data_IF_592339829473
#
_entry.id   IF_592339829473
#
_cell.length_a   1.000
_cell.length_b   1.000
_cell.length_c   1.000
_cell.angle_alpha   90.00
_cell.angle_beta   90.00
_cell.angle_gamma   90.00
#
_symmetry.space_group_name_H-M   'P 1'
#
loop_
_entity.id
_entity.type
_entity.pdbx_description
1 polymer ?
#
# COMPACT_ATOMS: atom_id res chain seq x y z
N UNK A 1 -37.14 -25.95 11.41
CA UNK A 1 -35.69 -25.98 12.55
C UNK A 1 -34.75 -25.33 12.07
N UNK A 2 -34.50 -23.87 12.84
CA UNK A 2 -33.55 -22.86 12.08
C UNK A 2 -32.48 -23.24 13.08
N UNK A 3 -31.01 -23.50 12.22
CA UNK A 3 -29.87 -23.87 12.46
C UNK A 3 -29.57 -22.16 13.37
N UNK A 4 -29.09 -21.78 14.43
CA UNK A 4 -28.75 -20.60 15.07
C UNK A 4 -27.17 -20.79 14.69
N UNK A 5 -26.41 -20.55 13.32
CA UNK A 5 -25.31 -20.39 13.14
C UNK A 5 -24.75 -19.70 14.18
N UNK A 6 -23.88 -20.03 15.59
CA UNK A 6 -23.21 -19.68 16.17
C UNK A 6 -22.02 -18.88 15.36
N UNK A 7 -22.43 -17.61 14.66
CA UNK A 7 -20.55 -17.27 13.89
C UNK A 7 -19.74 -17.40 14.92
N UNK A 8 -18.92 -18.17 14.28
CA UNK A 8 -17.41 -18.69 14.78
C UNK A 8 -16.80 -17.52 14.72
N UNK A 9 -16.00 -16.67 15.61
CA UNK A 9 -15.27 -15.35 15.65
C UNK A 9 -14.19 -16.28 14.74
N UNK A 10 -14.01 -15.34 13.64
CA UNK A 10 -12.74 -15.67 12.45
C UNK A 10 -10.91 -15.68 13.03
N UNK A 11 -10.86 -14.48 14.66
CA UNK A 11 -9.49 -14.62 15.06
C UNK A 11 -9.80 -15.14 16.39
N UNK A 12 -8.97 -16.06 17.21
CA UNK A 12 -9.07 -16.42 18.44
C UNK A 12 -7.83 -15.71 19.22
N UNK A 13 -7.80 -14.55 19.61
CA UNK A 13 -7.11 -14.18 20.24
C UNK A 13 -7.07 -14.30 21.78
N UNK A 14 -6.03 -15.65 22.63
CA UNK A 14 -6.22 -16.02 23.75
C UNK A 14 -4.64 -15.57 24.16
N UNK A 15 -4.27 -14.34 24.80
CA UNK A 15 -3.36 -13.60 25.67
C UNK A 15 -3.03 -14.79 26.63
N UNK A 16 -4.08 -14.97 27.31
CA UNK A 16 -3.70 -15.92 28.72
C UNK A 16 -2.71 -17.51 28.47
N UNK A 17 -3.28 -18.23 27.02
CA UNK A 17 -2.73 -19.00 26.66
C UNK A 17 -1.56 -18.87 25.30
N UNK A 18 -1.17 -17.80 25.46
CA UNK A 18 -0.30 -17.10 24.69
C UNK A 18 -0.47 -17.77 23.02
N UNK A 19 -2.01 -17.74 22.53
CA UNK A 19 -2.11 -18.08 21.42
C UNK A 19 -3.21 -16.90 20.85
N UNK A 20 -2.65 -17.08 19.57
CA UNK A 20 -3.50 -16.21 18.25
C UNK A 20 -3.81 -16.92 16.72
N UNK A 21 -5.41 -17.19 16.66
CA UNK A 21 -5.43 -17.82 15.62
C UNK A 21 -6.32 -17.67 14.60
N UNK A 22 -5.98 -17.33 13.09
CA UNK A 22 -7.13 -17.62 12.11
C UNK A 22 -7.87 -18.29 11.55
N UNK A 23 -9.16 -18.14 11.57
CA UNK A 23 -10.15 -19.34 11.08
C UNK A 23 -9.61 -19.29 9.17
N UNK A 24 -9.25 -20.09 8.39
CA UNK A 24 -9.01 -20.26 7.38
C UNK A 24 -10.35 -19.69 6.33
N UNK A 25 -11.73 -19.91 6.76
CA UNK A 25 -12.91 -19.00 5.95
C UNK A 25 -12.32 -17.82 5.80
N UNK A 26 -11.57 -17.07 6.38
CA UNK A 26 -11.22 -15.67 6.00
C UNK A 26 -10.40 -15.18 4.95
N UNK A 27 -10.10 -16.83 4.82
CA UNK A 27 -9.30 -15.98 3.51
C UNK A 27 -9.87 -16.84 2.25
N UNK A 28 -11.19 -18.04 2.26
CA UNK A 28 -11.46 -18.44 1.20
C UNK A 28 -12.89 -18.29 1.12
N UNK A 29 -13.77 -17.92 1.86
CA UNK A 29 -15.45 -17.34 1.56
C UNK A 29 -15.72 -16.08 0.54
N UNK A 30 -16.43 -16.15 0.00
CA UNK A 30 -17.06 -15.42 -0.44
C UNK A 30 -17.71 -14.44 0.02
N UNK A 31 -18.88 -14.67 0.91
CA UNK A 31 -19.38 -13.92 2.31
C UNK A 31 -18.78 -12.83 2.57
N UNK A 32 -17.46 -13.43 3.02
CA UNK A 32 -16.51 -12.71 4.22
C UNK A 32 -15.43 -11.44 3.16
N UNK A 33 -15.37 -11.80 1.66
CA UNK A 33 -14.76 -10.93 0.59
C UNK A 33 -15.68 -9.86 0.31
N UNK A 34 -16.67 -10.05 -0.04
CA UNK A 34 -18.16 -9.22 0.00
C UNK A 34 -18.11 -8.26 1.07
N UNK A 35 -18.42 -8.85 2.19
CA UNK A 35 -18.14 -8.19 3.54
C UNK A 35 -17.45 -7.46 3.83
N UNK A 36 -15.89 -7.70 3.13
CA UNK A 36 -14.93 -6.66 3.33
C UNK A 36 -14.88 -5.46 2.51
N UNK A 37 -15.57 -5.87 1.29
CA UNK A 37 -15.11 -4.51 0.11
C UNK A 37 -16.28 -3.30 0.53
N UNK A 38 -17.57 -3.83 1.61
CA UNK A 38 -18.35 -2.72 1.92
C UNK A 38 -17.38 -2.18 3.58
N UNK A 39 -17.24 -2.99 4.34
CA UNK A 39 -17.10 -2.98 5.95
C UNK A 39 -15.64 -2.24 6.01
N UNK A 40 -14.55 -2.30 5.52
CA UNK A 40 -12.94 -2.34 4.81
C UNK A 40 -12.80 -1.40 3.95
N UNK A 41 -12.93 -1.67 2.68
CA UNK A 41 -12.45 -0.60 1.86
C UNK A 41 -13.92 0.18 1.51
N UNK A 42 -14.77 0.00 2.06
CA UNK A 42 -16.23 0.68 1.97
C UNK A 42 -15.42 2.05 3.09
N UNK A 43 -14.88 2.05 3.96
CA UNK A 43 -14.83 2.65 5.51
C UNK A 43 -13.77 3.10 5.78
N UNK A 44 -12.52 2.85 5.10
CA UNK A 44 -11.13 2.59 5.86
C UNK A 44 -10.14 3.87 4.46
N UNK A 45 -9.13 4.75 4.80
CA UNK A 45 -8.26 5.43 4.14
C UNK A 45 -7.80 4.71 3.33
N UNK A 46 -7.63 4.75 1.85
CA UNK A 46 -7.10 4.00 0.18
C UNK A 46 -6.22 5.13 0.03
N UNK A 47 -4.93 4.47 -0.18
CA UNK A 47 -3.82 5.29 -1.12
C UNK A 47 -4.32 5.04 -2.27
N UNK A 48 -4.64 6.44 -3.34
CA UNK A 48 -4.97 6.49 -4.16
C UNK A 48 -3.33 7.07 -5.14
N UNK A 49 -2.29 7.67 -4.60
CA UNK A 49 -0.99 8.07 -5.61
C UNK A 49 -0.23 8.80 -4.73
N UNK A 50 0.40 9.23 -5.01
CA UNK A 50 1.69 10.41 -4.94
C UNK A 50 1.67 11.49 -6.02
N UNK A 51 0.94 12.93 -5.10
CA UNK A 51 1.67 13.85 -6.02
C UNK A 51 2.41 13.96 -6.96
N UNK A 52 3.50 13.72 -7.16
CA UNK A 52 4.40 13.70 -7.82
C UNK A 52 3.98 13.29 -9.35
N UNK A 53 2.53 12.59 -9.68
CA UNK A 53 2.51 11.61 -10.26
C UNK A 53 1.40 12.26 -11.16
N UNK A 54 0.66 13.44 -10.93
CA UNK A 54 0.04 14.94 -11.36
C UNK A 54 0.49 16.00 -10.87
N UNK A 55 2.08 16.17 -11.10
CA UNK A 55 2.76 17.59 -10.64
C UNK A 55 2.46 19.09 -12.02
N UNK A 56 1.65 18.62 -12.78
CA UNK A 56 1.80 19.83 -13.75
C UNK A 56 0.09 20.06 -13.64
N UNK A 57 -0.39 21.39 -13.62
CA UNK A 57 -2.04 21.28 -14.01
C UNK A 57 -2.47 20.52 -14.95
N UNK A 58 -3.77 20.16 -15.01
CA UNK A 58 -4.31 19.31 -15.84
C UNK A 58 -3.66 17.88 -15.74
N UNK A 59 -2.53 17.20 -15.09
CA UNK A 59 -2.17 16.24 -15.45
C UNK A 59 -3.09 14.90 -14.38
N UNK A 60 -3.15 14.02 -15.06
CA UNK A 60 -3.94 12.92 -14.32
C UNK A 60 -3.38 11.43 -14.42
N UNK A 61 -3.75 11.04 -13.30
CA UNK A 61 -3.59 9.20 -13.25
C UNK A 61 -4.80 8.71 -12.92
N UNK A 62 -5.08 7.78 -13.98
CA UNK A 62 -6.77 6.82 -13.62
C UNK A 62 -6.29 5.51 -12.99
N UNK A 63 -6.85 4.87 -11.81
CA UNK A 63 -6.05 3.97 -10.69
C UNK A 63 -8.40 3.22 -10.27
N UNK A 64 -8.55 1.67 -10.55
CA UNK A 64 -9.06 1.53 -9.34
C UNK A 64 -8.33 1.69 -8.12
N UNK A 65 -9.43 1.97 -6.58
CA UNK A 65 -9.31 1.88 -5.46
C UNK A 65 -10.26 1.43 -4.85
N UNK A 66 -10.49 0.30 -3.97
CA UNK A 66 -11.78 0.26 -2.95
C UNK A 66 -12.61 -0.67 -4.25
N UNK A 67 -12.14 -1.66 -5.09
CA UNK A 67 -13.05 -2.07 -6.13
C UNK A 67 -14.07 -0.78 -7.17
N UNK A 68 -13.93 -0.05 -6.79
CA UNK A 68 -14.05 1.23 -7.43
C UNK A 68 -13.59 2.26 -8.63
N UNK A 69 -13.27 2.47 -9.71
CA UNK A 69 -12.73 3.20 -10.84
C UNK A 69 -12.99 5.07 -10.76
N UNK A 70 -11.53 5.18 -10.21
CA UNK A 70 -11.33 6.44 -9.84
C UNK A 70 -9.96 6.86 -11.03
N UNK A 71 -9.97 8.67 -10.66
CA UNK A 71 -8.46 9.16 -11.57
C UNK A 71 -8.27 10.32 -10.48
N UNK A 72 -6.89 10.49 -10.56
CA UNK A 72 -6.49 11.72 -9.42
C UNK A 72 -6.60 12.95 -10.79
N UNK A 73 -6.71 13.85 -10.81
CA UNK A 73 -6.06 14.98 -11.35
C UNK A 73 -5.64 16.23 -10.77
N UNK A 74 -4.52 16.97 -11.61
CA UNK A 74 -4.18 18.35 -10.43
C UNK A 74 -4.80 19.49 -11.39
N UNK A 75 -5.95 19.92 -10.28
CA UNK A 75 -7.01 21.04 -11.32
C UNK A 75 -6.03 22.15 -11.96
N UNK A 76 -6.67 22.69 -13.21
CA UNK A 76 -5.92 23.13 -14.19
C UNK A 76 -6.47 24.81 -13.50
N UNK A 77 -7.12 24.79 -12.89
CA UNK A 77 -7.29 26.17 -12.23
C UNK A 77 -7.03 26.97 -10.91
N UNK A 78 -6.78 25.72 -9.89
CA UNK A 78 -6.89 26.25 -8.72
C UNK A 78 -5.19 25.13 -8.75
N UNK A 79 -4.91 24.48 -9.09
CA UNK A 79 -3.44 23.42 -8.99
C UNK A 79 -3.44 23.02 -8.05
N UNK A 80 -4.89 22.32 -6.97
CA UNK A 80 -5.04 21.66 -6.22
C UNK A 80 -5.61 20.32 -6.94
N UNK A 81 -4.96 19.14 -6.18
CA UNK A 81 -5.08 17.69 -6.60
C UNK A 81 -6.86 17.33 -6.19
N UNK A 82 -7.14 16.43 -7.43
CA UNK A 82 -9.04 16.27 -6.90
C UNK A 82 -8.43 14.42 -6.96
N UNK A 83 -9.83 13.60 -6.71
CA UNK A 83 -10.01 12.30 -6.51
C UNK A 83 -11.54 12.38 -7.20
N UNK A 84 -11.74 12.01 -8.33
CA UNK A 84 -13.34 11.63 -8.66
C UNK A 84 -13.83 10.06 -9.08
N UNK A 85 -14.78 9.93 -9.16
CA UNK A 85 -15.11 8.47 -9.32
C UNK A 85 -15.39 8.53 -10.81
N UNK A 86 -15.23 7.67 -11.31
CA UNK A 86 -14.59 7.68 -12.84
C UNK A 86 -15.97 7.63 -13.35
N UNK A 87 -16.89 8.09 -13.57
CA UNK A 87 -18.06 7.48 -14.57
C UNK A 87 -18.42 9.43 -14.61
N UNK A 88 -19.45 8.76 -16.02
CA UNK A 88 -20.26 10.25 -16.04
C UNK A 88 -21.45 10.14 -15.48
N UNK A 89 -21.69 11.63 -14.97
CA UNK A 89 -22.99 11.43 -14.42
C UNK A 89 -24.48 11.98 -15.72
N UNK A 90 -24.40 11.33 -16.45
CA UNK A 90 -25.28 11.05 -17.72
C UNK A 90 -25.34 10.07 -17.44
N UNK A 91 -24.54 8.55 -18.28
CA UNK A 91 -25.22 7.47 -18.11
C UNK A 91 -24.40 6.31 -17.96
N UNK A 92 -23.41 7.00 -16.84
CA UNK A 92 -22.26 6.27 -16.14
C UNK A 92 -20.96 5.46 -16.71
N UNK A 93 -21.31 5.93 -18.31
CA UNK A 93 -19.65 5.86 -18.84
C UNK A 93 -18.56 6.10 -18.30
N UNK A 94 -17.06 5.28 -18.31
CA UNK A 94 -16.17 5.96 -18.07
C UNK A 94 -15.74 7.24 -18.62
N UNK A 95 -15.11 8.17 -17.94
CA UNK A 95 -14.89 9.43 -18.35
C UNK A 95 -13.09 9.29 -19.08
N UNK A 96 -12.49 9.46 -18.00
CA UNK A 96 -10.85 8.95 -18.07
C UNK A 96 -10.58 7.97 -18.70
N UNK A 97 -10.09 7.42 -19.83
CA UNK A 97 -9.92 6.34 -20.58
C UNK A 97 -8.52 5.52 -20.64
N UNK A 98 -7.71 6.89 -20.79
CA UNK A 98 -6.20 6.64 -20.44
C UNK A 98 -5.69 6.22 -18.99
N UNK A 99 -4.34 5.47 -19.26
CA UNK A 99 -4.04 5.28 -17.44
C UNK A 99 -3.23 6.97 -17.04
N UNK A 100 -3.26 7.85 -18.01
CA UNK A 100 -2.49 8.78 -17.33
C UNK A 100 -2.23 9.94 -18.57
N UNK A 101 -1.72 11.13 -18.43
CA UNK A 101 -1.93 12.45 -19.02
C UNK A 101 -1.99 13.65 -19.11
N UNK A 102 -2.25 14.70 -19.76
CA UNK A 102 -2.25 16.09 -19.35
C UNK A 102 -3.61 16.68 -20.23
N UNK A 103 -4.91 16.79 -19.02
CA UNK A 103 -5.92 17.29 -19.49
C UNK A 103 -6.64 18.76 -19.32
N UNK A 104 -7.06 19.29 -20.17
CA UNK A 104 -7.84 20.90 -19.48
C UNK A 104 -9.64 20.16 -19.44
N UNK A 105 -9.94 19.16 -19.98
CA UNK A 105 -11.17 18.96 -19.99
C UNK A 105 -11.28 17.46 -20.12
N UNK A 106 -12.44 16.28 -19.79
CA UNK A 106 -12.65 14.85 -19.82
C UNK A 106 -14.18 15.13 -20.21
N UNK A 107 -13.90 14.70 -21.92
CA UNK A 107 -15.06 14.19 -22.35
C UNK A 107 -15.57 12.91 -22.48
N UNK A 108 -16.86 12.57 -22.44
CA UNK A 108 -17.22 11.57 -22.11
C UNK A 108 -17.59 11.05 -23.55
N UNK A 109 -17.02 9.47 -23.81
CA UNK A 109 -17.24 9.47 -25.56
C UNK A 109 -18.30 8.82 -26.37
N UNK A 110 -19.63 8.70 -24.77
CA UNK A 110 -20.53 7.94 -25.46
C UNK A 110 -21.92 9.68 -25.64
N UNK A 111 -21.86 10.38 -25.02
CA UNK A 111 -22.78 11.44 -25.67
C UNK A 111 -21.63 12.69 -25.14
N UNK A 112 -20.81 12.99 -25.60
CA UNK A 112 -20.18 14.33 -25.30
C UNK A 112 -19.87 15.31 -23.85
N UNK A 113 -20.47 14.57 -23.45
CA UNK A 113 -20.52 15.38 -21.77
C UNK A 113 -19.11 15.85 -21.44
N UNK A 114 -18.78 17.20 -20.96
CA UNK A 114 -17.80 17.71 -21.29
C UNK A 114 -17.73 18.17 -19.27
N UNK A 115 -16.66 17.38 -18.99
CA UNK A 115 -16.28 17.78 -17.33
C UNK A 115 -14.88 18.61 -17.33
N UNK A 116 -14.69 19.69 -16.23
CA UNK A 116 -13.47 20.73 -16.53
C UNK A 116 -12.32 20.02 -15.41
N UNK A 117 -11.48 19.90 -15.38
CA UNK A 117 -10.29 19.19 -14.06
C UNK A 117 -10.79 19.61 -12.68
N UNK A 118 -11.57 20.46 -12.30
CA UNK A 118 -11.93 20.43 -11.35
C UNK A 118 -13.49 19.66 -10.76
N UNK A 119 -13.78 19.05 -11.91
CA UNK A 119 -14.92 18.08 -12.08
C UNK A 119 -16.35 18.82 -12.42
N UNK A 120 -16.12 20.00 -12.81
CA UNK A 120 -17.27 21.02 -13.30
C UNK A 120 -18.43 20.72 -14.52
N UNK A 121 -19.35 20.19 -14.72
CA UNK A 121 -19.98 19.98 -16.03
C UNK A 121 -19.89 21.18 -16.70
N UNK A 122 -18.75 20.98 -17.69
CA UNK A 122 -18.55 22.40 -18.45
C UNK A 122 -19.18 22.52 -19.95
N UNK A 123 -19.62 20.84 -20.61
CA UNK A 123 -20.66 21.31 -21.72
C UNK A 123 -21.49 20.07 -21.95
N UNK A 124 -22.50 20.72 -22.73
CA UNK A 124 -23.53 19.59 -22.69
C UNK A 124 -24.50 19.53 -24.09
N UNK A 125 -23.95 18.73 -25.44
CA UNK A 125 -24.51 18.71 -26.26
C UNK A 125 -25.92 19.19 -26.19
N UNK A 126 -26.70 19.72 -27.02
CA UNK A 126 -28.53 19.71 -27.12
C UNK A 126 -28.80 20.28 -26.10
N UNK A 127 -28.23 21.34 -25.57
CA UNK A 127 -28.35 21.51 -23.88
C UNK A 127 -29.97 22.11 -23.99
N UNK A 128 -29.97 22.94 -24.91
CA UNK A 128 -31.46 23.67 -25.52
C UNK A 128 -32.57 22.51 -25.46
N UNK A 129 -32.78 21.34 -25.77
CA UNK A 129 -33.60 19.98 -25.12
C UNK A 129 -33.87 19.82 -23.66
N UNK A 130 -32.81 19.96 -23.02
CA UNK A 130 -33.51 19.75 -21.52
C UNK A 130 -34.65 20.78 -21.05
N UNK A 131 -35.39 20.58 -20.05
CA UNK A 131 -36.20 21.68 -19.40
C UNK A 131 -35.02 22.78 -19.01
N UNK A 132 -35.65 23.84 -18.52
CA UNK A 132 -35.05 25.12 -17.90
C UNK A 132 -35.43 24.96 -16.36
N UNK A 133 -35.43 24.44 -15.87
CA UNK A 133 -35.91 23.46 -14.44
C UNK A 133 -34.33 22.80 -14.07
N UNK A 134 -33.54 22.51 -15.21
CA UNK A 134 -32.56 21.15 -14.39
C UNK A 134 -31.19 21.84 -14.57
N UNK A 135 -30.99 21.98 -12.71
CA UNK A 135 -29.64 21.83 -12.37
C UNK A 135 -28.25 21.55 -12.57
N UNK A 136 -27.82 21.69 -14.12
CA UNK A 136 -26.40 21.34 -14.42
C UNK A 136 -25.30 21.09 -13.44
N UNK A 137 -25.39 21.86 -12.13
CA UNK A 137 -24.25 22.42 -11.69
C UNK A 137 -24.29 20.93 -10.62
N UNK A 138 -25.09 20.20 -10.79
CA UNK A 138 -25.65 18.94 -9.84
C UNK A 138 -25.02 18.39 -10.33
N UNK A 139 -24.64 18.11 -12.08
CA UNK A 139 -24.63 17.33 -12.50
C UNK A 139 -23.09 16.81 -12.78
N UNK A 140 -22.32 17.76 -11.94
CA UNK A 140 -20.55 17.56 -11.74
C UNK A 140 -20.02 16.40 -11.79
N UNK A 141 -19.01 15.64 -12.04
CA UNK A 141 -18.20 14.78 -11.71
C UNK A 141 -18.87 14.52 -10.25
N UNK A 142 -18.90 13.42 -9.74
CA UNK A 142 -18.74 13.17 -8.01
C UNK A 142 -17.26 12.88 -7.60
N UNK A 143 -16.51 14.22 -6.68
CA UNK A 143 -15.61 13.75 -5.75
C UNK A 143 -15.28 12.42 -4.96
N UNK A 144 -14.75 11.43 -4.27
CA UNK A 144 -14.57 10.51 -3.43
C UNK A 144 -15.09 11.55 -1.87
N UNK A 145 -15.82 10.75 -0.74
CA UNK A 145 -16.63 11.13 -0.07
C UNK A 145 -15.26 12.25 1.02
N UNK A 146 -14.76 11.64 0.58
CA UNK A 146 -13.36 12.36 1.94
C UNK A 146 -12.01 11.83 0.96
N UNK A 147 -10.90 13.22 0.61
CA UNK A 147 -9.57 12.95 0.38
C UNK A 147 -8.80 13.80 1.65
N UNK A 148 -7.52 13.60 1.44
CA UNK A 148 -6.43 14.31 2.35
C UNK A 148 -5.15 13.53 1.59
N UNK A 149 -4.25 14.41 1.84
CA UNK A 149 -2.56 14.36 1.19
C UNK A 149 -2.01 13.88 2.69
N UNK A 150 -0.95 13.38 2.87
CA UNK A 150 0.07 13.21 4.07
C UNK A 150 1.72 13.33 2.91
N UNK A 151 2.27 14.70 3.24
CA UNK A 151 3.56 14.79 2.71
C UNK A 151 3.67 14.19 0.96
N UNK A 152 2.28 14.09 0.50
CA UNK A 152 2.45 14.19 -1.02
C UNK A 152 1.82 12.15 -1.15
N UNK A 153 1.62 11.74 -0.34
CA UNK A 153 0.72 10.62 -0.21
C UNK A 153 -0.93 11.08 -0.07
N UNK A 154 -1.08 10.61 -1.33
CA UNK A 154 -2.71 10.90 -1.70
C UNK A 154 -3.67 9.56 -1.03
N UNK A 155 -3.93 9.68 -0.20
CA UNK A 155 -5.35 8.88 0.52
C UNK A 155 -6.65 9.00 -0.31
N UNK A 156 -7.96 8.61 -0.34
CA UNK A 156 -9.47 8.63 -0.24
C UNK A 156 -10.22 7.75 1.00
N UNK A 157 -11.66 8.22 0.77
CA UNK A 157 -12.52 7.25 1.97
C UNK A 157 -13.71 7.76 1.17
N UNK A 158 -14.60 6.28 1.12
CA UNK A 158 -15.83 6.57 0.67
C UNK A 158 -16.97 6.92 1.91
N UNK A 159 -15.99 7.21 3.31
CA UNK A 159 -16.91 7.32 4.25
C UNK A 159 -17.19 8.77 4.50
N UNK A 160 -18.18 9.42 4.40
CA UNK A 160 -17.58 11.09 4.92
C UNK A 160 -17.56 11.23 6.39
N UNK A 161 -17.38 9.84 7.38
CA UNK A 161 -17.37 9.69 8.75
C UNK A 161 -16.38 9.20 9.13
N UNK A 162 -15.60 8.98 8.11
CA UNK A 162 -13.82 8.64 8.78
C UNK A 162 -13.20 9.36 9.10
N UNK A 163 -12.14 8.98 10.16
CA UNK A 163 -11.55 9.95 11.35
C UNK A 163 -10.75 10.79 10.36
N UNK A 164 -9.42 11.84 10.73
CA UNK A 164 -8.97 12.66 9.32
C UNK A 164 -7.97 11.99 9.20
N UNK A 165 -6.99 11.79 8.25
CA UNK A 165 -6.14 11.29 7.67
C UNK A 165 -4.94 10.96 8.60
N UNK A 166 -4.52 11.87 9.51
CA UNK A 166 -3.57 12.04 10.52
C UNK A 166 -3.96 11.51 11.46
N UNK A 167 -5.24 11.49 12.11
CA UNK A 167 -5.64 10.54 13.47
C UNK A 167 -5.38 9.27 12.87
N UNK A 168 -6.55 8.69 11.59
CA UNK A 168 -6.18 7.49 11.02
C UNK A 168 -4.45 6.79 11.10
N UNK A 169 -3.65 7.60 10.26
CA UNK A 169 -2.62 7.28 10.05
C UNK A 169 -1.36 6.62 11.41
N UNK A 170 -2.14 7.49 12.54
CA UNK A 170 -1.33 7.02 13.79
C UNK A 170 0.15 7.02 13.93
N UNK A 171 0.76 5.80 14.29
CA UNK A 171 2.26 5.11 14.71
C UNK A 171 2.85 5.72 13.44
N UNK A 172 1.85 5.15 12.27
CA UNK A 172 2.56 5.03 10.58
C UNK A 172 2.79 6.44 10.10
N UNK A 173 2.54 7.19 10.94
CA UNK A 173 2.98 8.95 10.19
C UNK A 173 4.79 8.81 10.26
N UNK A 174 5.34 8.75 11.48
CA UNK A 174 6.89 8.82 11.45
C UNK A 174 7.59 8.17 10.78
N UNK A 175 7.29 6.49 10.14
CA UNK A 175 7.96 5.90 9.12
C UNK A 175 7.67 6.72 8.20
N UNK A 176 6.65 6.83 7.30
CA UNK A 176 5.92 7.83 6.33
C UNK A 176 7.38 8.57 6.49
N UNK A 177 7.19 9.63 7.10
CA UNK A 177 8.21 10.42 7.59
C UNK A 177 9.68 9.92 7.58
N UNK A 178 9.99 9.08 7.77
CA UNK A 178 11.81 8.55 7.97
C UNK A 178 11.96 8.59 6.39
N UNK A 179 11.08 7.95 5.45
CA UNK A 179 11.12 7.63 4.30
C UNK A 179 11.49 8.95 3.35
N UNK A 180 10.29 9.99 3.45
CA UNK A 180 10.93 11.65 2.91
C UNK A 180 11.70 12.39 3.32
N UNK A 181 12.09 11.99 4.62
CA UNK A 181 13.16 12.82 4.95
C UNK A 181 14.69 12.27 4.87
N UNK A 182 14.76 11.17 4.44
CA UNK A 182 15.66 10.82 3.66
C UNK A 182 16.05 11.66 2.48
N UNK A 183 15.17 12.60 1.95
CA UNK A 183 15.53 13.42 0.82
C UNK A 183 15.87 15.06 1.22
N UNK A 184 16.77 15.58 0.50
CA UNK A 184 16.56 16.99 0.48
C UNK A 184 15.56 17.61 0.10
N UNK A 185 15.42 17.10 -1.42
CA UNK A 185 14.02 17.54 -2.04
C UNK A 185 12.87 16.60 -1.86
N UNK A 186 11.66 17.06 -2.44
CA UNK A 186 10.66 16.44 -2.66
C UNK A 186 10.67 15.00 -3.17
N UNK A 187 10.13 13.86 -2.52
CA UNK A 187 9.74 12.42 -3.31
C UNK A 187 9.25 12.90 -4.24
N UNK A 188 9.44 12.08 -5.25
CA UNK A 188 9.34 11.37 -6.36
C UNK A 188 8.69 9.93 -6.85
N UNK A 189 7.39 9.67 -7.66
CA UNK A 189 7.51 8.37 -8.31
C UNK A 189 8.44 8.22 -9.39
N UNK A 190 8.95 7.09 -9.27
CA UNK A 190 9.71 6.86 -10.44
C UNK A 190 8.88 6.58 -11.94
N UNK A 191 9.56 6.72 -13.02
CA UNK A 191 8.54 6.63 -14.31
C UNK A 191 8.41 4.88 -14.24
N UNK A 192 7.63 4.42 -14.04
CA UNK A 192 7.64 2.89 -14.50
C UNK A 192 6.30 2.40 -13.11
N UNK A 193 6.09 1.23 -13.82
CA UNK A 193 4.82 0.65 -12.83
C UNK A 193 4.88 -0.88 -12.83
N UNK A 194 5.36 -1.78 -11.80
CA UNK A 194 4.97 -2.78 -11.86
C UNK A 194 3.30 -4.06 -11.55
N UNK A 195 3.11 -4.26 -12.50
CA UNK A 195 1.35 -4.35 -12.77
C UNK A 195 1.58 -5.96 -12.90
N UNK A 196 1.12 -6.98 -11.40
CA UNK A 196 0.87 -8.10 -11.47
C UNK A 196 -0.42 -8.90 -10.82
N UNK A 197 -0.85 -9.97 -10.79
CA UNK A 197 -1.59 -10.64 -10.39
C UNK A 197 -1.30 -11.74 -9.34
N UNK A 198 -2.07 -12.12 -7.98
CA UNK A 198 -1.89 -13.03 -7.34
C UNK A 198 -3.05 -14.34 -7.27
N UNK A 199 -2.86 -15.64 -7.47
CA UNK A 199 -3.93 -16.09 -6.85
C UNK A 199 -4.30 -16.63 -5.91
N UNK A 200 -4.17 -15.62 -4.81
CA UNK A 200 -4.17 -15.63 -3.64
C UNK A 200 -5.46 -14.28 -2.51
N UNK A 201 -5.57 -14.85 -1.66
CA UNK A 201 -6.43 -13.88 -1.01
C UNK A 201 -5.74 -12.38 -0.32
N UNK A 202 -5.89 -10.97 -0.39
CA UNK A 202 -5.29 -9.89 -0.23
C UNK A 202 -4.67 -10.01 1.28
N UNK A 203 -5.45 -10.73 2.37
CA UNK A 203 -4.83 -11.12 3.40
C UNK A 203 -3.25 -11.47 3.46
N UNK A 204 -2.98 -12.38 2.61
CA UNK A 204 -2.18 -13.69 2.76
C UNK A 204 -0.50 -12.32 2.58
N UNK A 205 -0.70 -11.56 1.03
CA UNK A 205 0.16 -10.87 1.12
C UNK A 205 0.52 -9.15 1.72
N UNK A 206 -0.85 -8.87 2.59
CA UNK A 206 -0.82 -7.80 4.09
C UNK A 206 0.19 -8.75 5.18
N UNK A 207 -0.12 -9.82 5.55
CA UNK A 207 0.83 -10.63 6.16
C UNK A 207 2.25 -10.74 6.15
N UNK A 208 2.89 -11.52 4.66
CA UNK A 208 3.86 -11.65 3.77
C UNK A 208 4.65 -10.24 3.75
N UNK A 209 4.22 -9.09 3.85
CA UNK A 209 4.68 -7.84 3.52
C UNK A 209 5.32 -7.51 4.76
N UNK A 210 4.65 -7.89 6.09
CA UNK A 210 5.26 -7.44 6.97
C UNK A 210 6.18 -8.39 8.23
N UNK A 211 6.03 -9.73 7.21
CA UNK A 211 6.98 -11.13 7.93
C UNK A 211 8.49 -11.09 8.18
N UNK A 212 8.69 -11.21 8.88
CA UNK A 212 10.58 -11.53 9.18
C UNK A 212 11.15 -12.86 8.71
N UNK A 213 10.21 -13.58 9.51
CA UNK A 213 9.88 -15.37 9.79
C UNK A 213 10.08 -16.14 8.17
N UNK A 214 9.29 -15.58 7.49
CA UNK A 214 9.71 -16.69 6.12
C UNK A 214 11.28 -16.26 5.29
N UNK A 215 11.73 -15.30 5.53
CA UNK A 215 12.77 -14.30 4.45
C UNK A 215 13.51 -15.49 4.20
N UNK A 216 14.05 -16.14 5.46
CA UNK A 216 15.58 -16.82 5.14
C UNK A 216 14.98 -18.12 4.13
N UNK A 217 14.12 -18.92 4.35
CA UNK A 217 13.49 -19.96 3.71
C UNK A 217 13.23 -19.75 2.51
N UNK A 218 12.23 -18.50 2.05
CA UNK A 218 11.67 -19.08 0.83
C UNK A 218 12.90 -17.74 0.38
N UNK A 219 13.70 -16.96 0.35
CA UNK A 219 14.68 -15.76 -0.70
C UNK A 219 16.00 -16.49 -0.22
N UNK A 220 16.26 -18.05 0.01
CA UNK A 220 17.42 -18.64 -0.46
C UNK A 220 18.51 -17.79 -1.95
N UNK A 221 17.53 -17.84 -2.46
CA UNK A 221 18.37 -17.60 -3.68
C UNK A 221 19.10 -16.07 -3.74
N UNK A 222 18.22 -14.93 -3.24
CA UNK A 222 18.56 -13.56 -3.18
C UNK A 222 19.25 -13.65 -2.29
N UNK A 223 19.78 -14.45 -1.18
CA UNK A 223 20.27 -14.53 -0.10
C UNK A 223 22.03 -15.09 -0.65
N UNK A 224 21.61 -15.98 -1.51
CA UNK A 224 23.27 -17.10 -2.27
C UNK A 224 23.53 -15.54 -2.69
N UNK A 225 23.02 -14.67 -3.91
CA UNK A 225 23.07 -13.41 -4.81
C UNK A 225 24.11 -12.61 -4.27
N UNK A 226 23.16 -12.11 -2.92
CA UNK A 226 23.67 -10.95 -2.00
C UNK A 226 25.37 -11.61 -1.78
N UNK A 227 25.88 -12.87 -1.11
CA UNK A 227 26.67 -13.36 -0.53
C UNK A 227 27.59 -13.44 -1.57
N UNK A 228 27.25 -13.51 -3.16
CA UNK A 228 28.17 -13.72 -4.12
C UNK A 228 28.66 -12.27 -4.55
N UNK A 229 27.72 -11.49 -4.19
CA UNK A 229 28.65 -10.10 -4.12
C UNK A 229 29.04 -9.22 -2.96
N UNK A 230 29.61 -10.38 -1.94
CA UNK A 230 30.09 -9.63 -0.93
C UNK A 230 29.91 -9.42 0.06
N UNK A 231 28.58 -9.67 0.09
CA UNK A 231 27.36 -9.11 1.92
C UNK A 231 27.69 -9.82 2.64
N UNK A 232 27.87 -9.38 3.91
CA UNK A 232 28.09 -10.69 5.16
C UNK A 232 27.03 -10.08 5.57
N UNK A 233 26.27 -11.48 5.71
CA UNK A 233 24.79 -11.98 6.05
C UNK A 233 24.86 -12.67 7.76
N UNK A 234 26.01 -12.87 8.59
CA UNK A 234 26.39 -13.30 9.65
C UNK A 234 26.08 -11.99 10.60
N UNK A 235 25.32 -12.87 11.36
CA UNK A 235 24.77 -12.05 12.61
C UNK A 235 23.10 -12.63 12.66
N UNK A 236 22.17 -12.74 11.56
CA UNK A 236 20.83 -12.91 11.50
C UNK A 236 20.09 -11.37 11.39
N UNK A 237 18.97 -11.48 11.63
CA UNK A 237 18.56 -10.33 11.52
C UNK A 237 17.58 -9.44 12.54
N UNK A 238 18.76 -8.46 13.16
CA UNK A 238 17.97 -7.90 14.29
C UNK A 238 17.36 -7.20 14.50
N UNK A 239 16.34 -6.85 14.89
CA UNK A 239 14.78 -5.76 14.84
C UNK A 239 13.81 -5.89 15.74
N UNK A 240 12.24 -5.18 15.77
CA UNK A 240 11.58 -5.64 15.95
C UNK A 240 10.64 -5.49 15.50
N UNK A 241 9.43 -5.61 15.67
CA UNK A 241 7.82 -5.67 15.29
C UNK A 241 6.88 -4.95 16.19
N UNK A 242 6.45 -4.07 15.64
CA UNK A 242 5.29 -2.74 16.06
C UNK A 242 3.92 -2.87 15.31
N UNK A 243 3.15 -2.79 16.66
CA UNK A 243 1.44 -2.42 16.34
C UNK A 243 1.55 -1.24 16.45
N UNK A 244 1.43 -0.08 15.07
CA UNK A 244 1.08 1.39 14.96
C UNK A 244 0.07 2.18 15.24
N UNK A 245 -1.12 1.17 15.87
CA UNK A 245 -2.59 1.30 16.14
C UNK A 245 -3.52 1.00 14.42
N UNK A 246 -4.62 1.60 14.70
CA UNK A 246 -5.29 1.37 13.60
C UNK A 246 -5.31 0.43 12.53
N UNK A 247 -4.37 -1.14 13.03
CA UNK A 247 -3.97 -1.98 12.61
C UNK A 247 -3.30 -1.65 11.19
N UNK A 248 -2.35 -0.73 11.44
CA UNK A 248 -0.92 -0.26 10.85
C UNK A 248 -0.06 -1.16 11.64
N UNK A 249 1.08 -1.53 11.04
CA UNK A 249 2.31 -2.21 11.97
C UNK A 249 3.29 -2.25 10.90
N UNK A 250 4.84 -2.86 11.38
CA UNK A 250 6.11 -2.38 10.86
C UNK A 250 6.74 -3.38 11.88
N UNK A 251 7.73 -3.71 10.56
CA UNK A 251 8.92 -4.64 10.75
C UNK A 251 9.73 -3.61 10.90
N UNK A 252 10.86 -3.51 11.89
CA UNK A 252 11.74 -2.77 12.04
C UNK A 252 13.56 -3.41 11.84
N UNK A 253 14.52 -3.45 11.17
CA UNK A 253 15.35 -4.33 11.29
C UNK A 253 16.35 -4.07 11.11
N UNK A 254 17.69 -4.03 11.38
CA UNK A 254 19.05 -3.97 10.97
C UNK A 254 19.26 -4.04 9.19
N UNK A 255 19.91 -3.04 8.57
CA UNK A 255 20.38 -3.23 7.30
C UNK A 255 21.23 -4.03 7.09
N UNK A 256 21.88 -5.43 6.77
CA UNK A 256 22.79 -5.84 6.49
C UNK A 256 23.47 -6.15 4.94
N UNK A 257 22.38 -5.48 4.41
CA UNK A 257 22.88 -5.74 2.78
C UNK A 257 23.13 -3.80 2.01
N UNK A 258 23.01 -3.12 3.16
CA UNK A 258 23.19 -1.54 2.96
C UNK A 258 22.30 -1.20 2.54
N UNK A 259 22.06 0.44 2.24
CA UNK A 259 20.89 1.23 1.30
C UNK A 259 21.99 1.93 0.95
N UNK A 260 21.33 2.14 -0.47
CA UNK A 260 21.78 3.63 -1.46
C UNK A 260 22.08 5.08 -1.35
N UNK A 261 20.96 4.97 -0.11
CA UNK A 261 20.96 6.80 0.00
C UNK A 261 21.99 6.79 1.29
N UNK A 262 22.14 5.92 2.23
CA UNK A 262 22.70 6.16 3.18
C UNK A 262 24.25 5.40 4.01
N UNK A 263 23.70 4.20 3.45
CA UNK A 263 24.99 3.48 3.80
C UNK A 263 25.56 2.13 2.84
N UNK A 264 26.89 2.53 2.63
CA UNK A 264 27.76 1.70 1.68
C UNK A 264 27.61 0.05 2.43
N UNK A 265 27.99 -0.82 0.97
CA UNK A 265 28.01 -1.96 0.89
C UNK A 265 29.14 -2.39 -0.50
N UNK A 266 29.89 -3.63 -0.11
CA UNK A 266 30.09 -3.82 -2.06
C UNK A 266 29.53 -3.80 -3.01
N UNK A 267 28.01 -4.29 -2.55
CA UNK A 267 27.01 -4.87 -3.79
C UNK A 267 27.07 -3.53 -4.32
N UNK A 268 27.10 -1.96 -3.79
CA UNK A 268 27.26 -0.93 -4.39
C UNK A 268 28.25 -0.44 -5.45
N UNK A 269 29.05 -1.06 -5.22
CA UNK A 269 30.54 -0.77 -5.66
C UNK A 269 31.83 0.37 -5.19
N UNK A 270 32.73 0.13 -5.31
CA UNK A 270 33.96 0.94 -4.56
C UNK A 270 33.33 2.95 -5.50
N UNK A 271 33.10 2.81 -6.45
CA UNK A 271 32.89 4.16 -6.89
C UNK A 271 31.39 4.59 -6.38
N UNK A 272 30.67 3.97 -5.43
CA UNK A 272 29.75 4.95 -4.87
C UNK A 272 29.89 5.00 -3.04
N UNK A 273 31.11 4.63 -2.93
CA UNK A 273 31.68 4.70 -1.28
C UNK A 273 31.28 6.62 -0.96
N UNK A 274 32.33 7.09 -1.61
CA UNK A 274 32.14 8.44 -1.51
C UNK A 274 30.92 9.27 -1.40
N UNK A 275 30.15 9.17 -2.34
CA UNK A 275 28.80 9.86 -2.79
C UNK A 275 27.84 9.47 -1.68
N UNK A 276 27.48 7.82 -1.50
CA UNK A 276 26.69 7.22 -0.26
C UNK A 276 27.46 8.12 1.29
N UNK A 277 29.27 8.08 1.52
CA UNK A 277 28.90 8.51 2.62
C UNK A 277 29.05 10.48 2.84
N UNK A 278 28.35 11.32 1.71
CA UNK A 278 28.56 12.26 1.50
C UNK A 278 26.79 12.52 1.66
N UNK A 279 25.83 11.58 1.53
CA UNK A 279 24.40 11.65 1.50
C UNK A 279 24.46 11.18 2.83
N UNK A 280 25.16 10.10 3.84
CA UNK A 280 24.74 10.08 5.44
C UNK A 280 25.38 11.14 6.24
N UNK A 281 26.47 11.92 5.46
CA UNK A 281 26.78 13.79 6.27
C UNK A 281 25.67 14.51 6.20
N UNK A 282 24.92 14.30 5.01
CA UNK A 282 24.00 15.31 4.74
C UNK A 282 22.13 15.18 5.73
N UNK A 283 22.45 13.97 5.79
CA UNK A 283 20.89 13.10 6.82
C UNK A 283 21.66 13.71 8.36
N UNK A 284 23.03 13.40 9.20
CA UNK A 284 23.35 13.89 10.07
C UNK A 284 23.29 15.68 10.32
N UNK A 285 24.10 16.65 9.27
CA UNK A 285 23.53 17.40 9.40
C UNK A 285 22.08 18.09 9.53
N UNK A 286 21.10 17.43 8.82
CA UNK A 286 19.68 17.99 8.97
C UNK A 286 19.12 17.11 10.20
N UNK A 287 19.11 16.25 10.63
CA UNK A 287 18.32 15.08 11.50
C UNK A 287 18.69 15.32 12.63
N UNK A 288 20.35 15.42 13.01
CA UNK A 288 21.28 14.52 13.84
C UNK A 288 21.33 13.47 13.84
N UNK A 289 22.15 12.86 14.43
CA UNK A 289 23.28 11.69 14.16
C UNK A 289 21.80 10.42 14.44
N UNK A 290 21.52 10.21 15.88
CA UNK A 290 20.75 9.31 15.97
C UNK A 290 19.06 9.28 15.05
N UNK A 291 18.50 10.47 14.60
CA UNK A 291 17.54 10.45 13.33
C UNK A 291 18.24 9.87 11.60
N UNK A 292 19.35 10.24 11.56
CA UNK A 292 20.01 9.84 10.67
C UNK A 292 21.01 8.32 10.28
N UNK A 293 21.44 7.73 11.83
CA UNK A 293 21.84 6.54 11.61
C UNK A 293 20.36 5.73 11.63
N UNK A 294 19.29 6.26 12.07
CA UNK A 294 17.55 5.37 11.85
C UNK A 294 17.12 5.16 10.64
N UNK A 295 17.78 6.23 9.84
CA UNK A 295 17.30 6.12 8.66
C UNK A 295 17.90 5.33 7.81
N UNK A 296 19.29 5.30 8.58
CA UNK A 296 20.35 4.90 7.05
C UNK A 296 20.65 3.48 7.24
N UNK A 297 20.52 2.87 8.42
CA UNK A 297 21.15 1.41 8.97
C UNK A 297 19.94 0.63 9.45
N UNK A 298 18.96 0.82 9.04
CA UNK A 298 17.75 0.15 9.41
C UNK A 298 16.69 0.02 8.17
N UNK A 299 16.32 -1.15 7.92
CA UNK A 299 15.20 -1.13 7.07
C UNK A 299 14.00 -1.21 7.20
N UNK A 300 13.38 -1.34 6.88
CA UNK A 300 11.34 -1.07 7.04
C UNK A 300 10.50 -2.11 6.09
N UNK A 301 9.62 -2.74 6.87
CA UNK A 301 8.29 -3.34 5.77
C UNK A 301 7.01 -2.55 6.45
N UNK A 302 7.00 -1.62 5.96
CA UNK A 302 5.48 -0.73 6.89
C UNK A 302 3.91 -1.41 5.74
N UNK A 303 3.12 -1.97 6.48
CA UNK A 303 1.65 -1.71 6.52
C UNK A 303 1.10 -1.05 6.97
N UNK A 304 0.28 -0.04 5.94
CA UNK A 304 -1.06 0.60 6.56
C UNK A 304 -1.84 0.09 5.94
N UNK A 305 -2.63 0.00 6.70
CA UNK A 305 -4.04 -0.95 6.60
C UNK A 305 -5.24 -0.32 5.74
N UNK A 306 -5.44 -0.79 4.70
CA UNK A 306 -6.02 -1.98 4.68
C UNK A 306 -4.96 -2.88 3.86
N UNK A 307 -4.10 -2.31 3.12
CA UNK A 307 -3.67 -2.27 1.65
C UNK A 307 -2.64 -1.83 1.06
N UNK A 308 -1.59 -1.04 2.05
CA UNK A 308 -0.28 -0.01 1.19
C UNK A 308 0.39 -0.66 2.01
N UNK A 309 1.26 -1.05 1.54
CA UNK A 309 2.26 -1.51 1.97
C UNK A 309 3.65 -0.45 1.32
N UNK A 310 5.01 0.06 2.30
CA UNK A 310 5.88 1.02 2.68
C UNK A 310 7.54 -0.14 2.54
N UNK A 311 7.74 -0.55 1.42
CA UNK A 311 9.01 -1.10 1.46
C UNK A 311 10.30 -0.32 1.57
N UNK A 312 10.55 0.49 2.82
CA UNK A 312 11.73 0.67 2.77
C UNK A 312 13.00 0.20 3.05
N UNK A 313 13.87 -0.56 1.99
CA UNK A 313 14.78 -1.26 2.27
C UNK A 313 16.35 -0.78 1.31
N UNK A 314 16.25 -1.67 -0.01
CA UNK A 314 17.37 -0.74 -0.61
C UNK A 314 16.84 0.11 -1.54
N UNK A 315 15.60 0.23 -2.15
CA UNK A 315 15.18 1.12 -2.40
C UNK A 315 13.71 1.12 -1.80
N UNK A 316 12.97 2.19 -2.11
CA UNK A 316 11.69 2.65 -1.34
C UNK A 316 10.24 2.10 -2.39
N UNK A 317 9.82 1.26 -1.96
CA UNK A 317 8.79 0.69 -2.75
C UNK A 317 6.91 0.53 -1.92
N UNK A 318 6.61 1.76 -2.90
CA UNK A 318 4.76 1.75 -2.66
C UNK A 318 4.12 0.79 -3.51
N UNK A 319 3.76 0.11 -2.41
CA UNK A 319 3.33 -0.75 -3.54
C UNK A 319 1.61 -1.46 -2.61
N UNK A 320 0.15 -1.48 -3.64
CA UNK A 320 -1.02 -1.44 -3.40
C UNK A 320 -1.78 -2.77 -4.01
N UNK A 321 -2.85 -3.73 -3.33
CA UNK A 321 -2.99 -5.02 -3.88
C UNK A 321 -4.24 -4.54 -3.44
N UNK A 322 -5.22 -5.07 -4.17
CA UNK A 322 -6.73 -4.62 -4.61
C UNK A 322 -7.34 -6.37 -4.63
N UNK A 323 -8.42 -6.67 -3.94
CA UNK A 323 -9.17 -7.82 -4.20
C UNK A 323 -10.08 -7.78 -4.99
N UNK A 324 -9.63 -8.52 -5.95
CA UNK A 324 -10.56 -8.69 -7.26
C UNK A 324 -11.36 -9.92 -6.87
N UNK A 325 -11.53 -10.89 -5.98
CA UNK A 325 -11.93 -12.26 -5.79
C UNK A 325 -11.37 -13.18 -4.41
N UNK A 326 -12.24 -13.70 -3.84
CA UNK A 326 -12.00 -14.39 -2.61
C UNK A 326 -10.58 -14.60 -2.59
N UNK A 327 -9.61 -15.33 -3.76
CA UNK A 327 -8.61 -16.02 -4.05
C UNK A 327 -7.78 -15.41 -5.20
N UNK A 328 -8.05 -14.06 -5.08
CA UNK A 328 -7.02 -13.24 -6.43
C UNK A 328 -7.14 -11.58 -6.10
N UNK A 329 -5.73 -11.22 -6.00
CA UNK A 329 -5.67 -9.78 -5.71
C UNK A 329 -4.40 -9.58 -7.01
N UNK A 330 -5.09 -7.78 -7.45
CA UNK A 330 -4.28 -7.23 -8.60
C UNK A 330 -3.16 -6.53 -8.09
N UNK A 331 -2.16 -6.49 -8.35
CA UNK A 331 -0.66 -5.94 -7.38
C UNK A 331 -0.57 -4.98 -8.06
N UNK A 332 0.01 -3.32 -7.64
CA UNK A 332 0.70 -2.27 -8.29
C UNK A 332 1.35 -1.80 -7.43
N UNK A 333 2.78 -1.54 -8.06
CA UNK A 333 3.96 -1.11 -7.21
C UNK A 333 4.92 0.00 -8.20
N UNK A 334 5.17 0.87 -7.07
CA UNK A 334 5.71 2.09 -7.88
C UNK A 334 7.14 1.90 -6.69
N UNK A 335 8.34 2.63 -7.89
CA UNK A 335 9.59 3.06 -6.75
C UNK A 335 9.24 4.36 -6.54
N UNK A 336 9.77 5.11 -5.69
CA UNK A 336 9.96 6.37 -4.75
C UNK A 336 10.76 6.59 -4.31
N UNK A 337 11.20 8.07 -5.02
CA UNK A 337 13.13 8.39 -5.12
C UNK A 337 13.21 9.93 -4.59
N UNK A 338 14.35 10.54 -4.25
CA UNK A 338 14.03 12.00 -4.63
C UNK A 338 13.95 12.39 -5.49
N UNK A 339 13.81 13.77 -5.99
CA UNK A 339 13.75 14.21 -6.82
C UNK A 339 15.05 14.48 -8.21
N UNK A 340 15.60 15.36 -6.91
CA UNK A 340 16.74 16.09 -7.55
C UNK A 340 18.45 14.95 -6.92
N UNK A 341 17.88 13.22 -7.43
CA UNK A 341 18.66 12.20 -6.62
C UNK A 341 19.74 12.09 -7.99
N UNK A 342 20.94 12.33 -8.22
CA UNK A 342 21.64 11.92 -9.20
C UNK A 342 21.54 10.75 -9.71
N UNK A 343 22.19 10.48 -10.68
CA UNK A 343 21.43 9.38 -11.93
C UNK A 343 21.97 8.83 -11.54
N UNK A 344 23.24 8.54 -11.03
CA UNK A 344 23.59 6.86 -10.98
C UNK A 344 23.47 6.41 -9.93
N UNK A 345 22.85 6.84 -8.31
CA UNK A 345 22.46 6.80 -7.53
C UNK A 345 20.75 6.32 -7.66
N UNK A 346 20.02 6.93 -8.57
CA UNK A 346 18.86 6.58 -9.25
C UNK A 346 19.24 5.32 -9.77
N UNK A 347 20.06 4.99 -10.49
CA UNK A 347 20.20 4.03 -11.72
C UNK A 347 20.40 2.58 -10.59
N UNK A 348 21.59 2.62 -9.42
CA UNK A 348 21.47 1.83 -8.47
C UNK A 348 19.94 1.56 -7.51
N UNK A 349 19.56 2.84 -7.48
CA UNK A 349 17.85 2.54 -6.67
C UNK A 349 17.19 1.44 -7.02
N UNK A 350 16.74 1.81 -8.98
CA UNK A 350 16.28 0.97 -9.56
C UNK A 350 16.68 -0.04 -9.85
N UNK A 351 18.15 -0.36 -9.91
CA UNK A 351 18.09 -2.03 -10.20
C UNK A 351 17.66 -2.74 -8.68
N UNK A 352 18.04 -2.14 -7.77
CA UNK A 352 18.33 -2.67 -6.78
C UNK A 352 16.12 -3.14 -6.34
N UNK A 353 15.25 -2.28 -6.79
CA UNK A 353 13.92 -1.96 -6.94
C UNK A 353 13.37 -3.10 -8.12
N UNK A 354 14.15 -3.84 -9.02
CA UNK A 354 13.97 -4.48 -10.50
C UNK A 354 14.28 -5.55 -9.37
N UNK A 355 15.47 -5.98 -8.83
CA UNK A 355 16.16 -7.09 -8.74
C UNK A 355 15.35 -7.63 -7.34
N UNK A 356 15.02 -7.13 -6.61
CA UNK A 356 14.65 -7.66 -5.30
C UNK A 356 12.74 -7.60 -5.43
N UNK A 357 12.29 -6.59 -4.90
CA UNK A 357 10.19 -6.07 -5.44
C UNK A 357 10.12 -6.54 -7.01
N UNK A 358 10.51 -6.63 -7.53
CA UNK A 358 9.97 -6.73 -8.71
C UNK A 358 9.57 -7.91 -9.18
N UNK A 359 8.49 -7.85 -10.18
CA UNK A 359 7.52 -8.94 -10.69
C UNK A 359 8.37 -10.16 -11.18
N UNK A 360 9.64 -9.75 -11.63
CA UNK A 360 10.46 -10.72 -12.35
C UNK A 360 11.70 -10.85 -11.14
N UNK A 361 12.02 -10.23 -10.49
CA UNK A 361 13.41 -10.05 -9.35
C UNK A 361 13.35 -11.24 -8.59
N UNK A 362 14.32 -11.53 -7.77
CA UNK A 362 14.37 -12.57 -6.78
C UNK A 362 13.23 -12.88 -5.34
N UNK A 363 13.12 -11.95 -4.74
CA UNK A 363 11.76 -12.33 -3.49
C UNK A 363 10.82 -12.62 -4.06
N UNK A 364 9.46 -11.36 -5.62
CA UNK A 364 8.52 -11.31 -5.39
C UNK A 364 7.74 -13.24 -6.04
N UNK A 365 8.87 -13.15 -6.61
CA UNK A 365 8.39 -14.62 -7.44
C UNK A 365 8.12 -15.88 -6.43
N UNK A 366 9.41 -15.96 -5.27
CA UNK A 366 8.82 -16.87 -4.17
C UNK A 366 7.97 -16.50 -3.18
N UNK A 367 7.74 -15.17 -3.42
CA UNK A 367 6.08 -15.01 -2.30
C UNK A 367 5.45 -15.25 -3.37
N UNK A 368 5.14 -15.02 -4.68
CA UNK A 368 3.99 -15.42 -5.07
C UNK A 368 3.41 -16.76 -4.88
N UNK A 369 4.50 -17.84 -5.15
CA UNK A 369 4.66 -19.49 -5.75
C UNK A 369 4.36 -20.10 -3.29
N UNK A 370 4.53 -18.98 -2.54
CA UNK A 370 4.43 -19.36 -1.10
C UNK A 370 2.87 -18.77 -0.96
N UNK A 371 2.45 -17.56 -1.18
CA UNK A 371 1.38 -16.86 -1.44
C UNK A 371 -0.13 -17.66 -2.03
N UNK A 372 0.38 -18.57 -3.03
CA UNK A 372 -0.84 -18.97 -3.97
C UNK A 372 -1.00 -20.83 -3.30
N UNK A 373 0.41 -20.92 -3.23
CA UNK A 373 0.40 -22.81 -2.32
C UNK A 373 -0.20 -22.43 -0.93
N UNK A 374 -0.23 -21.70 0.03
CA UNK A 374 -0.95 -21.19 0.79
C UNK A 374 -2.50 -21.19 0.68
N UNK A 375 -2.65 -20.87 -0.36
CA UNK A 375 -4.40 -20.85 -0.88
C UNK A 375 -4.81 -21.90 -1.33
N UNK A 376 -4.05 -22.50 -2.27
CA UNK A 376 -4.08 -23.96 -2.62
C UNK A 376 -4.54 -24.74 -1.28
N UNK A 377 -3.32 -24.95 -0.34
CA UNK A 377 -3.69 -25.46 0.80
C UNK A 377 -4.91 -25.05 1.80
N UNK A 378 -5.68 -24.15 1.96
CA UNK A 378 -6.60 -23.95 2.53
C UNK A 378 -7.87 -24.70 1.55
N UNK A 379 -7.85 -25.50 0.14
CA UNK A 379 -9.05 -26.20 0.14
C UNK A 379 -8.75 -27.13 0.39
N UNK A 380 -7.79 -27.67 1.44
CA UNK A 380 -7.99 -29.12 1.73
C UNK A 380 -9.05 -29.51 2.86
N UNK A 381 -9.45 -28.59 3.40
CA UNK A 381 -10.42 -28.64 4.33
C UNK A 381 -10.26 -29.51 5.69
N UNK A 382 -8.92 -29.98 6.14
CA UNK A 382 -8.46 -30.88 6.84
C UNK A 382 -8.30 -29.89 8.01
N UNK A 383 -7.55 -28.62 7.92
CA UNK A 383 -7.19 -27.64 9.08
C UNK A 383 -7.90 -26.29 9.02
N UNK A 384 -8.71 -26.12 10.26
CA UNK A 384 -9.58 -24.72 10.55
C UNK A 384 -8.81 -23.57 10.21
N UNK A 385 -7.84 -24.00 11.24
CA UNK A 385 -6.68 -22.69 11.62
C UNK A 385 -5.57 -22.59 11.45
N UNK A 386 -4.89 -21.64 10.73
CA UNK A 386 -3.36 -20.57 11.15
C UNK A 386 -3.30 -20.64 12.24
N UNK A 387 -2.15 -20.92 12.68
CA UNK A 387 -1.71 -19.92 13.78
C UNK A 387 -0.77 -19.28 13.39
N UNK A 388 -0.72 -18.31 14.53
CA UNK A 388 0.41 -16.64 14.27
C UNK A 388 0.49 -16.16 15.81
N UNK A 389 1.07 -17.33 16.76
CA UNK A 389 1.21 -16.92 17.90
C UNK A 389 2.74 -16.42 18.65
N UNK A 390 3.51 -16.95 17.32
CA UNK A 390 4.89 -17.19 17.69
C UNK A 390 5.25 -15.49 18.43
N UNK A 391 6.24 -15.29 19.09
CA UNK A 391 6.75 -14.11 19.95
C UNK A 391 5.36 -13.36 20.84
N UNK A 392 4.95 -14.46 21.31
CA UNK A 392 3.49 -13.97 22.46
C UNK A 392 3.89 -13.96 24.19
N UNK A 393 4.97 -14.79 23.97
CA UNK A 393 5.53 -14.90 25.29
C UNK A 393 6.91 -14.11 25.71
N UNK A 394 6.87 -13.12 24.78
CA UNK A 394 8.34 -12.31 25.04
C UNK A 394 8.10 -10.95 24.89
N UNK A 395 9.16 -10.16 24.70
CA UNK A 395 8.94 -8.54 23.74
C UNK A 395 9.23 -9.23 22.29
N UNK A 396 8.68 -8.48 21.15
CA UNK A 396 8.35 -8.90 20.02
C UNK A 396 9.86 -8.40 19.16
N UNK A 397 9.89 -9.63 18.64
CA UNK A 397 11.55 -9.14 17.81
C UNK A 397 11.14 -9.26 16.07
N UNK A 398 11.76 -9.27 15.48
CA UNK A 398 11.59 -8.65 14.08
C UNK A 398 11.03 -10.07 13.03
N UNK A 399 11.45 -11.57 13.33
CA UNK A 399 10.77 -12.94 13.25
C UNK A 399 9.35 -13.53 13.99
N UNK A 400 9.03 -12.27 15.12
CA UNK A 400 7.46 -12.98 15.68
C UNK A 400 6.56 -12.10 14.46
N UNK A 401 5.14 -12.60 15.04
CA UNK A 401 3.85 -12.20 14.77
C UNK A 401 3.56 -11.09 15.12
N UNK A 402 4.33 -10.09 15.81
CA UNK A 402 3.24 -9.45 16.50
C UNK A 402 2.51 -7.91 15.36
N UNK A 403 2.94 -8.02 14.67
CA UNK A 403 2.79 -6.98 13.66
C UNK A 403 1.68 -7.41 12.64
N UNK A 404 1.85 -9.07 12.55
CA UNK A 404 0.27 -9.34 11.58
C UNK A 404 -1.28 -9.72 12.70
N UNK A 405 -0.66 -9.75 14.11
CA UNK A 405 -1.47 -9.84 15.08
C UNK A 405 -2.51 -8.33 15.19
N UNK A 406 -1.59 -7.31 15.07
CA UNK A 406 -2.00 -5.74 14.93
C UNK A 406 -3.16 -5.71 13.71
N UNK A 407 -2.82 -6.45 12.25
CA UNK A 407 -3.32 -6.63 11.20
C UNK A 407 -5.16 -7.20 11.06
N UNK A 408 -4.57 -7.92 11.85
CA UNK A 408 -5.65 -9.23 11.99
C UNK A 408 -7.23 -8.90 13.22
N UNK A 409 -6.42 -8.07 14.44
CA UNK A 409 -7.42 -7.67 15.38
C UNK A 409 -8.26 -6.07 14.48
N UNK A 410 -7.65 -5.30 13.73
CA UNK A 410 -8.13 -4.68 13.23
C UNK A 410 -9.73 -5.28 12.23
N UNK A 411 -8.77 -5.37 11.57
CA UNK A 411 -9.48 -6.68 10.81
C UNK A 411 -10.94 -7.18 11.31
N UNK A 412 -10.97 -7.82 12.28
CA UNK A 412 -11.80 -8.34 13.33
C UNK A 412 -12.80 -7.23 14.00
N UNK A 413 -11.76 -6.49 14.19
CA UNK A 413 -12.97 -5.13 14.80
C UNK A 413 -13.81 -4.56 13.58
N UNK A 414 -13.33 -4.43 12.30
CA UNK A 414 -14.43 -3.74 11.55
C UNK A 414 -15.46 -4.60 11.08
N UNK A 415 -14.64 -6.34 11.11
CA UNK A 415 -16.11 -7.15 10.46
C UNK A 415 -16.74 -7.82 11.73
N UNK A 416 -16.42 -7.99 12.91
CA UNK A 416 -17.09 -8.22 13.99
C UNK A 416 -18.32 -7.46 14.38
N UNK A 417 -18.20 -6.00 14.67
CA UNK A 417 -19.33 -4.97 14.57
C UNK A 417 -20.18 -5.15 13.96
N UNK A 418 -20.35 -5.75 12.56
CA UNK A 418 -21.71 -6.29 11.88
C UNK A 418 -22.27 -7.80 12.65
N UNK A 419 -21.91 -8.35 12.95
CA UNK A 419 -22.05 -9.57 13.57
C UNK A 419 -23.60 -9.63 14.61
N UNK A 420 -22.90 -8.01 15.62
CA UNK A 420 -23.47 -8.25 16.35
C UNK A 420 -25.60 -6.93 16.49
N UNK A 421 -25.24 -6.46 14.66
CA UNK A 421 -26.36 -5.87 14.46
C UNK A 421 -27.36 -6.78 13.81
N UNK A 422 -27.14 -7.69 13.19
CA UNK A 422 -27.87 -8.68 12.87
C UNK A 422 -29.20 -9.73 13.68
N UNK A 423 -28.06 -9.45 14.73
CA UNK A 423 -28.97 -10.50 16.06
C UNK A 423 -29.90 -9.37 16.82
N UNK A 424 -30.15 -8.31 16.36
CA UNK A 424 -31.21 -7.44 16.78
C UNK A 424 -32.35 -7.35 15.59
#
# INVERSE_FOLDING_TARGET
MTMVSSAIPMVDDDPARHRFRVHRDAMTSPEIFREEADRIFGHSWLYVGHESEVASPGDYVRRPVGGRPLFMVRGAKTGQVHVFHNTCTHRGAVVCRHKSGNAKVFQCFYHAWTFDSEGNLAGVPGREAYGENLDFSALSLRPVARMESYRGFVFASFDENVTDLATYLAGAREYLDLVIDSADSKMEVVKGTNEYCIQANWKLLAENSIDGYHAVSTHDTYFKYLIALGTNLKGGVQGTARDLGNGHAVLEYAAPWGRPIAKWEPLFGEDAREEIAELRAGLVARHGEERASRMADTNRNLLIYPNLVVNDIMAVTVRTFMPSAPDRMDVTAWEIAPRDELAQLRQRRLDSFLTFLGPAGFATPDDIEALESCQLGYRSGGVEWNDISRGMDRAPEANDEAQMRAFWRRWQQQMGDAACKEMR
#
